data_IF_118862852773
#
_entry.id   IF_118862852773
#
_cell.length_a   1.000
_cell.length_b   1.000
_cell.length_c   1.000
_cell.angle_alpha   90.00
_cell.angle_beta   90.00
_cell.angle_gamma   90.00
#
_symmetry.space_group_name_H-M   'P 1'
#
loop_
_entity.id
_entity.type
_entity.pdbx_description
1 polymer ?
#
# COMPACT_ATOMS: atom_id res chain seq x y z
N UNK A 1 -22.05 -8.22 0.63
CA UNK A 1 -20.57 -8.29 1.49
C UNK A 1 -20.18 -6.76 1.71
N UNK A 2 -20.22 -6.85 2.86
CA UNK A 2 -19.46 -5.05 3.21
C UNK A 2 -18.56 -5.37 3.56
N UNK A 3 -17.14 -5.39 3.16
CA UNK A 3 -16.00 -4.97 3.73
C UNK A 3 -16.23 -3.76 4.38
N UNK A 4 -15.17 -3.88 5.81
CA UNK A 4 -14.98 -2.49 6.29
C UNK A 4 -14.15 -1.54 5.85
N UNK A 5 -14.51 -0.17 5.19
CA UNK A 5 -13.89 0.98 4.74
C UNK A 5 -11.62 0.78 4.84
N UNK A 6 -12.10 0.64 5.58
CA UNK A 6 -10.39 0.07 6.79
C UNK A 6 -9.64 -0.99 5.86
N UNK A 7 -10.65 -2.07 5.23
CA UNK A 7 -9.69 -3.13 4.58
C UNK A 7 -9.47 -2.64 2.93
N UNK A 8 -10.24 -1.64 2.56
CA UNK A 8 -10.17 -1.29 1.23
C UNK A 8 -8.80 -0.49 1.08
N UNK A 9 -7.71 -0.96 0.50
CA UNK A 9 -6.98 0.32 -0.01
C UNK A 9 -7.08 1.52 -0.55
N UNK A 10 -5.96 2.36 -0.98
CA UNK A 10 -6.42 3.54 -1.66
C UNK A 10 -6.46 2.82 -3.21
N UNK A 11 -5.77 2.19 -2.97
CA UNK A 11 -5.32 1.71 -4.45
C UNK A 11 -5.46 0.22 -4.71
N UNK A 12 -6.01 -0.64 -5.39
CA UNK A 12 -6.17 -2.15 -5.39
C UNK A 12 -4.37 -2.83 -5.50
N UNK A 13 -3.59 -3.74 -5.11
CA UNK A 13 -2.80 -4.66 -4.72
C UNK A 13 -2.36 -5.01 -6.50
N UNK A 14 -1.42 -4.96 -6.98
CA UNK A 14 -0.74 -5.26 -8.35
C UNK A 14 -1.44 -6.26 -8.78
N UNK A 15 -1.03 -7.52 -7.87
CA UNK A 15 -1.08 -8.99 -7.97
C UNK A 15 -2.65 -9.12 -8.40
N UNK A 16 -3.59 -8.69 -7.65
CA UNK A 16 -5.35 -8.84 -7.53
C UNK A 16 -5.64 -8.17 -9.14
N UNK A 17 -4.90 -7.04 -9.72
CA UNK A 17 -5.39 -5.80 -10.62
C UNK A 17 -4.89 -6.87 -11.66
N UNK A 18 -3.78 -7.20 -12.15
CA UNK A 18 -3.20 -8.23 -13.20
C UNK A 18 -3.74 -9.27 -12.95
N UNK A 19 -4.42 -10.08 -12.19
CA UNK A 19 -5.39 -11.82 -12.08
C UNK A 19 -6.58 -11.14 -12.58
N UNK A 20 -7.47 -10.02 -12.27
CA UNK A 20 -8.92 -9.87 -12.47
C UNK A 20 -9.09 -8.33 -13.38
N UNK A 21 -8.11 -7.69 -13.86
CA UNK A 21 -8.85 -6.59 -13.95
C UNK A 21 -7.88 -6.00 -15.58
N UNK A 22 -6.86 -6.66 -15.49
CA UNK A 22 -6.08 -6.19 -16.70
C UNK A 22 -7.08 -6.85 -17.82
N UNK A 23 -6.83 -5.58 -19.24
CA UNK A 23 -7.70 -5.64 -20.45
C UNK A 23 -9.03 -5.00 -20.66
N UNK A 24 -9.59 -5.16 -18.66
CA UNK A 24 -11.17 -4.65 -19.47
C UNK A 24 -11.04 -2.88 -19.47
N UNK A 25 -9.87 -1.86 -19.63
CA UNK A 25 -9.75 -1.04 -19.49
C UNK A 25 -8.61 -0.40 -20.44
N UNK A 26 -8.61 0.96 -21.07
CA UNK A 26 -7.45 1.13 -21.99
C UNK A 26 -6.68 2.40 -20.89
N UNK A 27 -7.12 2.41 -19.16
CA UNK A 27 -6.60 3.43 -18.88
C UNK A 27 -5.38 3.05 -18.24
N UNK A 28 -4.33 3.85 -17.47
CA UNK A 28 -3.23 3.28 -16.96
C UNK A 28 -3.79 2.35 -15.57
N UNK A 29 -2.65 1.77 -15.31
CA UNK A 29 -3.16 0.55 -14.04
C UNK A 29 -3.34 1.43 -12.99
N UNK A 30 -2.80 2.53 -12.63
CA UNK A 30 -2.92 2.57 -11.30
C UNK A 30 -4.44 3.65 -11.09
N UNK A 31 -4.73 4.10 -12.02
CA UNK A 31 -6.27 4.85 -12.87
C UNK A 31 -7.35 3.40 -12.25
N UNK A 32 -7.02 2.46 -12.68
CA UNK A 32 -7.89 1.78 -13.02
C UNK A 32 -8.40 0.58 -11.37
N UNK A 33 -6.65 0.27 -10.83
CA UNK A 33 -6.85 -0.31 -9.24
C UNK A 33 -7.14 0.79 -8.58
N UNK A 34 -7.77 2.56 -8.63
CA UNK A 34 -8.02 3.48 -7.77
C UNK A 34 -9.49 3.09 -7.98
N UNK A 35 -9.60 3.35 -9.33
CA UNK A 35 -11.19 3.15 -9.43
C UNK A 35 -11.71 2.05 -9.00
N UNK A 36 -11.43 0.74 -9.28
CA UNK A 36 -11.54 -0.80 -8.50
C UNK A 36 -12.09 -0.25 -6.89
N UNK A 37 -10.61 0.43 -5.85
CA UNK A 37 -11.34 0.50 -5.04
C UNK A 37 -12.02 1.37 -4.09
N UNK A 38 -12.42 2.23 -5.14
CA UNK A 38 -13.54 3.31 -4.75
C UNK A 38 -14.58 2.45 -5.43
N UNK A 39 -14.89 1.30 -5.86
CA UNK A 39 -15.98 1.31 -6.64
C UNK A 39 -16.15 0.10 -5.54
N UNK A 40 -15.46 -0.92 -4.93
CA UNK A 40 -15.48 -1.71 -3.25
C UNK A 40 -16.63 -0.31 -2.74
N UNK A 41 -15.47 0.96 -2.38
CA UNK A 41 -16.08 1.37 -1.27
C UNK A 41 -17.30 1.12 -1.48
N UNK A 42 -17.95 1.93 -2.66
CA UNK A 42 -19.26 2.21 -2.62
C UNK A 42 -20.13 1.52 -2.40
N UNK A 43 -19.83 0.05 -2.63
CA UNK A 43 -20.95 -1.35 -1.67
C UNK A 43 -21.23 -1.12 -0.29
N UNK A 44 -20.76 -0.28 0.22
CA UNK A 44 -21.24 0.65 1.60
C UNK A 44 -22.41 0.96 1.79
N UNK A 45 -23.01 0.88 2.66
CA UNK A 45 -24.69 1.60 2.87
C UNK A 45 -24.41 3.10 2.33
N UNK A 46 -23.63 3.60 3.57
CA UNK A 46 -23.45 5.39 3.11
C UNK A 46 -22.63 5.93 2.96
N UNK A 47 -22.10 4.76 1.33
CA UNK A 47 -21.49 5.69 0.38
C UNK A 47 -21.87 5.90 -0.69
N UNK A 48 -22.44 6.77 -1.23
CA UNK A 48 -23.86 7.42 -2.66
C UNK A 48 -23.12 7.65 -3.65
N UNK A 49 -21.73 8.13 -3.52
CA UNK A 49 -21.05 8.98 -4.56
C UNK A 49 -19.69 8.43 -5.07
N UNK A 50 -18.99 8.96 -6.25
CA UNK A 50 -17.89 9.02 -5.84
C UNK A 50 -16.81 9.20 -5.24
N UNK A 51 -16.98 10.63 -5.25
CA UNK A 51 -16.53 11.60 -4.09
C UNK A 51 -16.59 11.36 -2.19
N UNK A 52 -17.73 10.70 -2.30
CA UNK A 52 -17.72 9.96 -0.91
C UNK A 52 -17.15 8.80 -0.93
N UNK A 53 -16.95 7.87 -1.95
CA UNK A 53 -15.89 6.70 -1.69
C UNK A 53 -14.45 7.38 -1.32
N UNK A 54 -13.84 8.28 -1.93
CA UNK A 54 -12.84 9.08 -2.07
C UNK A 54 -12.54 9.58 -0.43
N UNK A 55 -13.59 10.55 0.06
CA UNK A 55 -13.82 10.46 1.23
C UNK A 55 -13.14 9.53 2.06
N UNK A 56 -14.32 8.76 2.18
CA UNK A 56 -14.01 7.43 3.45
C UNK A 56 -12.99 6.43 3.02
N UNK A 57 -12.19 6.81 1.93
CA UNK A 57 -10.76 6.19 1.88
C UNK A 57 -9.72 7.39 2.37
N UNK A 58 -9.96 7.69 2.48
CA UNK A 58 -9.42 9.70 3.04
C UNK A 58 -8.24 9.95 1.93
N UNK A 59 -9.13 10.03 0.79
CA UNK A 59 -8.63 10.69 -0.36
C UNK A 59 -9.62 12.25 -0.58
N UNK A 60 -8.52 13.05 -1.53
CA UNK A 60 -9.32 14.04 -1.91
C UNK A 60 -10.88 13.88 -2.59
N UNK A 61 -12.11 14.31 -2.53
CA UNK A 61 -13.05 14.02 -3.30
C UNK A 61 -12.90 14.18 -4.54
N UNK A 62 -12.27 15.05 -5.27
CA UNK A 62 -12.33 15.28 -6.95
C UNK A 62 -11.64 14.31 -7.68
N UNK A 63 -10.72 13.28 -6.73
CA UNK A 63 -9.88 12.25 -7.38
C UNK A 63 -10.69 11.14 -7.82
N UNK A 64 -11.88 11.33 -6.61
CA UNK A 64 -12.78 10.47 -6.81
C UNK A 64 -13.34 10.01 -8.07
N UNK A 65 -13.83 11.73 -8.90
CA UNK A 65 -15.08 11.77 -9.57
C UNK A 65 -14.50 11.68 -10.81
N UNK A 66 -12.97 12.30 -10.59
CA UNK A 66 -12.21 12.50 -11.91
C UNK A 66 -11.57 11.12 -12.63
N UNK A 67 -11.41 10.12 -11.26
CA UNK A 67 -11.13 8.66 -11.58
C UNK A 67 -12.43 7.81 -12.13
N UNK A 68 -13.07 8.20 -11.54
CA UNK A 68 -14.84 7.41 -11.87
C UNK A 68 -15.08 7.61 -13.81
N UNK A 69 -14.65 9.34 -14.08
CA UNK A 69 -15.08 9.86 -15.20
C UNK A 69 -13.68 8.93 -16.34
N UNK A 70 -12.78 8.71 -16.05
CA UNK A 70 -11.01 8.62 -16.72
C UNK A 70 -11.57 6.78 -17.10
N UNK A 71 -11.73 6.50 -16.00
CA UNK A 71 -12.35 4.65 -16.15
C UNK A 71 -13.38 4.14 -16.86
N UNK A 72 -14.36 5.41 -16.76
CA UNK A 72 -16.05 4.99 -17.93
C UNK A 72 -15.51 5.35 -19.12
N UNK A 73 -14.80 6.34 -19.13
CA UNK A 73 -14.62 6.44 -20.36
C UNK A 73 -13.19 5.77 -21.52
N UNK A 74 -12.78 4.70 -20.43
CA UNK A 74 -11.47 3.77 -20.82
C UNK A 74 -12.03 2.13 -20.83
N UNK A 75 -13.45 2.28 -20.33
CA UNK A 75 -13.94 0.64 -20.17
C UNK A 75 -13.95 0.28 -21.83
N UNK A 76 -13.62 -0.82 -21.60
CA UNK A 76 -13.93 -1.52 -23.01
C UNK A 76 -14.39 -2.90 -22.96
N UNK A 77 -14.42 -3.77 -21.68
CA UNK A 77 -15.47 -4.87 -21.26
C UNK A 77 -16.94 -3.71 -21.27
N UNK A 78 -18.00 -5.09 -21.20
CA UNK A 78 -19.27 -4.37 -20.59
C UNK A 78 -19.49 -4.48 -19.08
N UNK A 79 -20.24 -3.68 -18.54
CA UNK A 79 -20.25 -3.01 -17.61
C UNK A 79 -20.67 -4.28 -16.83
N UNK A 80 -21.51 -5.43 -17.01
CA UNK A 80 -21.49 -6.48 -16.21
C UNK A 80 -20.57 -7.54 -15.79
N UNK A 81 -19.81 -7.36 -16.89
CA UNK A 81 -18.23 -8.05 -16.63
C UNK A 81 -17.20 -7.09 -15.38
N UNK A 82 -17.29 -5.74 -15.81
CA UNK A 82 -16.65 -5.04 -15.03
C UNK A 82 -16.85 -5.33 -13.43
N UNK A 83 -18.20 -4.88 -12.87
CA UNK A 83 -18.79 -5.41 -11.87
C UNK A 83 -18.24 -6.91 -11.04
N UNK A 84 -18.45 -7.80 -12.10
CA UNK A 84 -18.25 -8.93 -11.83
C UNK A 84 -16.96 -9.20 -11.21
N UNK A 85 -16.02 -8.59 -12.30
CA UNK A 85 -14.26 -8.34 -11.76
C UNK A 85 -14.36 -8.10 -10.93
N UNK A 86 -14.66 -6.91 -10.18
CA UNK A 86 -14.33 -6.04 -9.08
C UNK A 86 -15.20 -6.40 -7.76
N UNK A 87 -16.21 -7.38 -8.33
CA UNK A 87 -16.81 -8.09 -7.10
C UNK A 87 -15.86 -8.99 -6.21
N UNK A 88 -15.02 -10.05 -7.32
CA UNK A 88 -14.49 -11.11 -7.21
C UNK A 88 -13.22 -10.21 -6.87
N UNK A 89 -12.27 -9.57 -7.02
CA UNK A 89 -10.97 -8.48 -6.50
C UNK A 89 -11.36 -8.28 -5.00
N UNK A 90 -12.59 -7.60 -5.01
CA UNK A 90 -12.64 -7.41 -3.91
C UNK A 90 -13.13 -8.64 -2.39
N UNK A 91 -13.22 -9.88 -3.09
CA UNK A 91 -12.97 -10.75 -2.11
C UNK A 91 -11.75 -11.26 -2.56
N UNK A 92 -10.82 -11.17 -3.22
CA UNK A 92 -9.33 -11.46 -2.91
C UNK A 92 -8.44 -10.68 -2.04
N UNK A 93 -9.02 -9.28 -1.88
CA UNK A 93 -8.31 -8.41 -0.16
C UNK A 93 -7.99 -9.65 0.94
N UNK A 94 -7.09 -9.39 1.28
CA UNK A 94 -6.27 -10.59 2.60
C UNK A 94 -7.09 -9.88 3.87
N UNK A 95 -7.98 -8.78 3.93
CA UNK A 95 -8.99 -8.26 5.20
C UNK A 95 -7.65 -7.41 5.96
N UNK A 96 -6.44 -6.97 5.45
CA UNK A 96 -5.64 -6.06 6.24
C UNK A 96 -6.13 -4.68 6.16
N UNK A 97 -5.91 -4.14 8.09
CA UNK A 97 -6.56 -2.69 7.79
C UNK A 97 -5.20 -2.35 7.53
N UNK A 98 -5.61 -1.39 6.19
CA UNK A 98 -4.88 -0.50 5.73
C UNK A 98 -4.94 1.16 6.22
N UNK A 99 -5.56 1.48 6.78
CA UNK A 99 -5.26 2.63 7.38
C UNK A 99 -4.65 2.78 9.16
N UNK A 100 -4.44 1.61 9.13
CA UNK A 100 -3.21 0.74 10.25
C UNK A 100 -2.29 1.17 9.66
N UNK A 101 -2.02 0.41 8.48
CA UNK A 101 -0.65 0.53 8.31
C UNK A 101 0.35 2.19 7.49
N UNK A 102 -1.22 2.42 7.05
CA UNK A 102 -1.18 3.81 6.80
C UNK A 102 -0.55 5.10 7.78
N UNK A 103 -0.91 4.59 8.96
CA UNK A 103 -0.35 5.33 10.28
C UNK A 103 0.65 4.72 10.67
N UNK A 104 1.22 3.75 10.25
CA UNK A 104 2.33 3.37 10.50
C UNK A 104 3.67 4.04 9.86
N UNK A 105 3.34 4.22 8.09
CA UNK A 105 3.94 4.57 7.57
C UNK A 105 3.73 6.37 7.77
N UNK A 106 2.93 6.85 7.97
CA UNK A 106 2.96 8.40 8.52
C UNK A 106 3.97 8.44 9.87
N UNK A 107 4.02 7.51 10.52
CA UNK A 107 4.40 7.50 12.07
C UNK A 107 6.08 7.49 11.80
N UNK A 108 6.39 6.37 11.00
CA UNK A 108 8.02 5.93 10.38
C UNK A 108 8.03 6.94 9.40
N UNK A 109 7.78 7.92 9.00
CA UNK A 109 7.81 9.47 8.17
C UNK A 109 8.34 10.27 8.96
N UNK A 110 8.20 10.26 10.51
CA UNK A 110 8.73 11.44 11.37
C UNK A 110 10.06 11.13 12.10
N UNK A 111 10.92 9.87 11.80
CA UNK A 111 12.45 10.00 12.24
C UNK A 111 12.84 9.12 11.35
N UNK A 112 14.21 9.62 11.06
CA UNK A 112 15.39 9.09 10.41
C UNK A 112 16.20 7.98 10.92
N UNK A 113 15.77 7.20 12.31
CA UNK A 113 16.92 6.43 13.09
C UNK A 113 16.95 4.60 12.18
N UNK A 114 15.15 4.95 12.19
CA UNK A 114 14.71 3.65 11.57
C UNK A 114 15.67 3.60 10.37
N UNK A 115 15.99 4.43 9.34
CA UNK A 115 16.27 4.31 7.88
C UNK A 115 17.74 4.44 7.91
N UNK A 116 18.12 4.99 8.58
CA UNK A 116 19.81 4.88 9.27
C UNK A 116 19.89 3.88 9.37
N UNK A 117 19.55 3.10 9.96
CA UNK A 117 19.86 1.40 10.49
C UNK A 117 19.65 1.19 9.80
N UNK A 118 18.63 0.90 8.83
CA UNK A 118 18.21 -0.38 7.68
C UNK A 118 19.21 -0.22 6.44
N UNK A 119 19.10 1.02 6.02
CA UNK A 119 20.20 1.48 5.06
C UNK A 119 21.59 0.86 5.16
N UNK A 120 22.17 1.21 6.63
CA UNK A 120 23.51 0.27 6.93
C UNK A 120 23.57 -1.54 6.57
N UNK A 121 22.71 -1.33 7.22
CA UNK A 121 22.14 -3.35 6.99
C UNK A 121 21.95 -3.47 5.66
N UNK A 122 21.45 -3.12 5.35
CA UNK A 122 20.92 -4.21 3.06
C UNK A 122 21.12 -3.17 2.52
N UNK A 123 21.79 -1.69 2.42
CA UNK A 123 21.63 -0.79 1.19
C UNK A 123 23.30 0.36 1.94
N UNK A 124 24.38 -0.37 2.34
CA UNK A 124 25.45 0.40 2.61
C UNK A 124 25.76 1.40 1.39
N UNK A 125 25.93 2.90 1.93
CA UNK A 125 26.62 4.26 0.71
C UNK A 125 25.13 4.75 0.62
N UNK A 126 23.84 4.38 0.92
CA UNK A 126 22.86 5.28 0.80
C UNK A 126 22.86 6.76 1.94
N UNK A 127 22.53 7.79 1.10
CA UNK A 127 22.52 8.78 1.57
C UNK A 127 20.83 9.12 3.01
N UNK A 128 20.93 9.21 4.32
CA UNK A 128 19.96 9.74 4.95
C UNK A 128 18.84 10.27 4.45
N UNK A 129 18.88 11.73 3.32
CA UNK A 129 18.20 12.13 2.85
C UNK A 129 16.79 11.57 1.57
N UNK A 130 17.73 10.33 1.37
CA UNK A 130 16.62 9.16 0.26
C UNK A 130 15.76 8.28 1.34
N UNK A 131 15.24 8.69 2.77
CA UNK A 131 14.66 8.47 3.43
C UNK A 131 12.98 8.36 2.78
N UNK A 132 12.86 10.03 2.51
CA UNK A 132 11.62 10.19 1.73
C UNK A 132 11.10 8.86 0.86
N UNK A 133 11.88 8.94 0.23
CA UNK A 133 12.22 7.68 -1.13
C UNK A 133 11.91 6.62 -0.91
N UNK A 134 12.42 5.91 0.65
CA UNK A 134 11.94 4.49 1.19
C UNK A 134 10.30 4.73 2.19
N UNK A 135 10.28 5.98 2.54
CA UNK A 135 9.13 6.08 2.67
C UNK A 135 7.54 5.78 1.54
N UNK A 136 7.69 6.74 0.62
CA UNK A 136 6.87 6.28 -0.44
C UNK A 136 6.90 5.53 -0.99
N UNK A 137 7.97 4.37 -0.72
CA UNK A 137 8.36 3.19 -1.37
C UNK A 137 6.54 2.49 -0.52
N UNK A 138 7.12 2.54 0.75
CA UNK A 138 6.59 1.81 2.02
C UNK A 138 4.95 1.98 1.62
N UNK A 139 4.65 3.29 1.13
CA UNK A 139 3.61 3.96 1.52
C UNK A 139 2.84 3.13 0.48
N UNK A 140 3.19 3.09 -1.01
CA UNK A 140 2.67 3.00 -2.14
C UNK A 140 2.61 0.97 -2.46
N UNK A 141 3.57 0.75 -1.81
CA UNK A 141 3.78 -0.33 -1.93
C UNK A 141 3.36 -1.65 -1.28
N UNK A 142 3.28 -1.08 -0.05
CA UNK A 142 3.29 -2.00 1.33
C UNK A 142 1.73 -1.41 1.79
N UNK A 143 1.41 -0.40 2.09
CA UNK A 143 0.55 0.23 2.33
C UNK A 143 -0.63 0.62 1.57
N UNK A 144 -0.68 0.66 0.30
CA UNK A 144 -1.04 0.74 -1.22
C UNK A 144 -1.59 2.04 -1.08
N UNK A 145 -1.31 2.46 -0.59
CA UNK A 145 -1.26 4.03 -0.31
C UNK A 145 -1.31 4.75 -1.94
N UNK A 146 -2.52 6.13 -2.30
CA UNK A 146 -2.28 7.03 -3.58
C UNK A 146 -1.26 7.70 -3.15
N UNK A 147 -0.06 7.66 -4.16
CA UNK A 147 1.09 8.34 -4.41
C UNK A 147 1.02 9.86 -3.90
N UNK A 148 -0.12 10.56 -4.40
CA UNK A 148 -0.38 12.14 -3.68
C UNK A 148 -0.72 12.13 -2.11
N UNK A 149 -1.04 10.79 -1.45
CA UNK A 149 -1.02 11.06 -0.36
C UNK A 149 -0.42 10.92 0.90
N UNK A 150 1.05 10.55 -0.11
CA UNK A 150 2.40 9.68 1.03
C UNK A 150 2.73 11.04 1.76
N UNK A 151 3.06 10.72 2.72
CA UNK A 151 3.70 11.38 3.89
C UNK A 151 4.61 12.66 3.86
N UNK A 152 5.26 11.84 3.15
CA UNK A 152 7.01 12.59 2.57
C UNK A 152 6.69 13.24 1.24
N UNK A 153 5.70 13.96 0.99
CA UNK A 153 5.40 14.47 -0.29
C UNK A 153 4.22 15.91 0.31
N UNK A 154 5.41 17.05 0.63
CA UNK A 154 4.95 17.98 1.37
C UNK A 154 4.30 19.36 -0.15
N UNK A 155 4.68 19.04 -1.56
CA UNK A 155 4.02 19.13 -2.76
C UNK A 155 3.75 18.73 -3.91
N UNK A 156 4.65 17.33 -3.77
CA UNK A 156 4.07 17.19 -5.46
C UNK A 156 2.57 16.33 -6.11
N UNK A 157 2.35 16.80 -6.69
CA UNK A 157 1.23 16.46 -7.43
C UNK A 157 1.59 15.02 -8.25
N UNK A 158 2.80 14.49 -7.93
CA UNK A 158 3.28 13.43 -8.44
C UNK A 158 4.44 12.57 -7.64
N UNK A 159 4.63 10.85 -7.51
CA UNK A 159 5.66 10.72 -7.18
C UNK A 159 6.16 10.74 -7.88
N UNK A 160 7.62 11.46 -6.88
CA UNK A 160 8.56 12.35 -7.73
C UNK A 160 9.26 11.07 -8.85
N UNK A 161 9.95 11.24 -9.88
CA UNK A 161 10.93 10.61 -10.44
C UNK A 161 12.08 10.13 -9.97
N UNK A 162 12.86 10.67 -8.84
CA UNK A 162 14.08 9.86 -7.94
C UNK A 162 13.58 8.96 -6.61
N UNK A 163 12.10 8.57 -6.45
CA UNK A 163 11.27 8.07 -5.56
C UNK A 163 11.12 6.71 -6.79
N UNK A 164 10.71 6.64 -8.22
CA UNK A 164 10.91 5.64 -8.92
C UNK A 164 12.03 4.96 -9.32
N UNK A 165 13.73 5.88 -9.66
CA UNK A 165 14.50 5.25 -9.34
C UNK A 165 15.11 4.59 -8.26
N UNK A 166 14.97 4.94 -6.91
CA UNK A 166 15.09 4.29 -6.12
C UNK A 166 14.54 3.15 -5.56
N UNK A 167 12.78 3.11 -6.33
CA UNK A 167 12.31 2.35 -6.54
C UNK A 167 13.10 0.69 -7.12
N UNK A 168 13.27 1.21 -7.96
CA UNK A 168 13.59 0.49 -9.65
C UNK A 168 15.01 -0.34 -8.80
N UNK A 169 15.85 0.44 -8.06
CA UNK A 169 17.02 -0.05 -7.53
C UNK A 169 17.15 -1.15 -6.27
N UNK A 170 16.14 -0.82 -6.14
CA UNK A 170 16.25 -1.92 -4.88
C UNK A 170 15.77 -3.56 -5.39
N UNK A 171 16.73 -4.71 -4.80
CA UNK A 171 16.48 -5.79 -4.97
C UNK A 171 15.41 -6.43 -4.03
N UNK A 172 14.86 -7.76 -4.63
CA UNK A 172 13.80 -8.27 -4.17
C UNK A 172 13.92 -8.03 -2.24
N UNK A 173 15.30 -8.82 -1.94
CA UNK A 173 15.73 -8.63 0.01
C UNK A 173 15.29 -7.29 0.41
N UNK A 174 16.00 -6.56 -0.24
CA UNK A 174 15.66 -5.01 0.14
C UNK A 174 14.17 -4.26 0.22
N UNK A 175 13.38 -4.74 -0.78
CA UNK A 175 12.16 -4.94 -0.89
C UNK A 175 11.13 -5.17 0.58
N UNK A 176 11.73 -6.77 0.66
CA UNK A 176 11.27 -7.51 1.55
C UNK A 176 11.69 -6.57 2.80
N UNK A 177 12.54 -6.63 3.21
CA UNK A 177 13.41 -5.79 4.27
C UNK A 177 12.71 -4.45 4.80
N UNK A 178 12.45 -3.54 3.78
CA UNK A 178 11.40 -2.40 3.84
C UNK A 178 10.04 -2.53 4.29
N UNK A 179 9.70 -3.38 3.86
CA UNK A 179 8.44 -3.85 3.82
C UNK A 179 8.25 -4.63 5.50
N UNK A 180 9.14 -4.67 6.02
CA UNK A 180 9.19 -5.32 7.35
C UNK A 180 9.51 -4.18 8.56
N UNK A 181 9.99 -3.06 8.09
CA UNK A 181 9.86 -1.68 8.97
C UNK A 181 8.64 -1.33 9.53
N UNK A 182 7.40 -1.56 8.34
CA UNK A 182 6.39 -1.26 9.37
C UNK A 182 5.44 -2.92 9.81
N UNK A 183 5.86 -3.92 9.78
CA UNK A 183 5.32 -4.97 10.34
C UNK A 183 5.60 -4.83 11.46
N UNK A 184 4.97 -5.23 12.30
CA UNK A 184 5.07 -5.21 13.73
C UNK A 184 5.63 -6.19 13.75
N UNK A 185 6.79 -6.24 14.52
CA UNK A 185 8.25 -6.97 14.92
C UNK A 185 7.00 -7.89 15.95
N UNK A 186 6.97 -9.00 15.16
CA UNK A 186 6.43 -10.16 16.17
C UNK A 186 8.05 -10.95 16.79
N UNK A 187 8.30 -10.20 17.80
CA UNK A 187 9.06 -10.28 19.08
C UNK A 187 9.68 -12.09 18.88
N UNK A 188 10.49 -12.81 18.54
CA UNK A 188 11.30 -14.24 18.44
C UNK A 188 11.69 -13.96 19.15
N UNK A 189 11.36 -13.79 20.83
CA UNK A 189 12.27 -13.75 21.79
C UNK A 189 12.08 -15.71 22.82
N UNK A 190 12.02 -16.38 22.09
CA UNK A 190 12.54 -17.50 22.43
C UNK A 190 13.30 -18.33 22.10
N UNK A 191 14.58 -17.74 22.31
CA UNK A 191 15.61 -18.45 22.68
C UNK A 191 15.54 -20.02 23.93
N UNK A 192 15.77 -20.73 23.72
CA UNK A 192 15.88 -22.01 24.80
C UNK A 192 16.99 -21.85 25.70
N UNK A 193 16.70 -20.79 27.04
CA UNK A 193 17.88 -21.45 28.00
C UNK A 193 18.42 -22.82 27.90
N UNK A 194 19.80 -22.46 27.80
CA UNK A 194 20.27 -23.89 28.01
C UNK A 194 20.95 -24.11 29.32
N UNK A 195 20.09 -24.96 29.97
CA UNK A 195 20.78 -25.13 31.25
C UNK A 195 21.87 -25.97 31.35
N UNK A 196 23.05 -25.63 31.51
CA UNK A 196 24.04 -26.17 31.62
C UNK A 196 24.00 -26.14 33.51
N UNK A 197 23.49 -26.96 34.17
CA UNK A 197 23.95 -26.98 35.60
C UNK A 197 24.84 -28.14 35.89
N UNK A 198 25.83 -27.92 35.74
CA UNK A 198 27.51 -28.79 36.37
C UNK A 198 26.89 -28.86 38.02
N UNK A 199 26.41 -30.16 38.16
CA UNK A 199 27.14 -30.60 39.62
C UNK A 199 28.34 -31.49 39.75
N UNK A 200 29.16 -31.60 40.25
CA UNK A 200 30.25 -31.99 40.77
C UNK A 200 30.02 -32.28 41.88
N UNK A 201 30.02 -33.81 42.16
CA UNK A 201 30.36 -34.30 43.42
C UNK A 201 30.72 -34.10 44.70
N UNK A 202 30.33 -34.87 46.07
CA UNK A 202 30.93 -36.26 45.86
C UNK A 202 30.09 -37.73 45.87
#
# INVERSE_FOLDING_TARGET
MTASVRQIPHVLPDRIFEEYLTGLFTSRPDTVRLFASLAIARTHPGIATWAGSAIALGLPPDLGTSTARACSSSQTATPSHVIAAIAVAARALDGRDYRHLENQVRRLATTQLWFTQWARAHRPGTLAASQNHAVAWIWTHVAQGHANAAPSSPEAHQYPAAARQFAATLTTDQRQSLAWCIKPHVSQTTRPRSNVRGETSP
#
